data_IF_576642939546
#
_entry.id   IF_576642939546
#
_cell.length_a   1.000
_cell.length_b   1.000
_cell.length_c   1.000
_cell.angle_alpha   90.00
_cell.angle_beta   90.00
_cell.angle_gamma   90.00
#
_symmetry.space_group_name_H-M   'P 1'
#
loop_
_entity.id
_entity.type
_entity.pdbx_description
1 polymer ?
#
# COMPACT_ATOMS: atom_id res chain seq x y z
N UNK A 1 -0.56 -1.62 -13.98
CA UNK A 1 0.73 -2.84 -14.02
C UNK A 1 0.84 -3.24 -12.84
N UNK A 2 -0.29 -2.54 -11.67
CA UNK A 2 0.08 -3.31 -10.30
C UNK A 2 -1.55 -3.60 -10.55
N UNK A 3 -2.34 -3.70 -10.78
CA UNK A 3 -3.75 -4.36 -10.85
C UNK A 3 -3.78 -6.05 -11.20
N UNK A 4 -4.32 -6.88 -10.34
CA UNK A 4 -3.77 -7.95 -10.32
C UNK A 4 -2.76 -8.58 -9.13
N UNK A 5 -1.74 -7.35 -9.13
CA UNK A 5 -0.32 -7.57 -8.47
C UNK A 5 -0.68 -7.16 -6.83
N UNK A 6 -0.85 -5.53 -6.58
CA UNK A 6 -1.02 -5.26 -5.56
C UNK A 6 -2.30 -5.30 -4.96
N UNK A 7 -2.56 -5.61 -3.26
CA UNK A 7 -4.02 -5.48 -2.95
C UNK A 7 -4.59 -4.40 -2.71
N UNK A 8 -5.68 -3.81 -3.33
CA UNK A 8 -6.71 -2.81 -3.36
C UNK A 8 -6.82 -3.07 -1.13
N UNK A 9 -5.54 -2.54 -0.69
CA UNK A 9 -6.21 -2.38 1.00
C UNK A 9 -7.00 -1.11 1.78
N UNK A 10 -7.51 -1.85 2.97
CA UNK A 10 -8.62 -1.02 3.27
C UNK A 10 -8.26 0.38 3.87
N UNK A 11 -9.61 1.15 3.75
CA UNK A 11 -9.29 2.09 4.31
C UNK A 11 -10.38 2.46 5.58
N UNK A 12 -9.68 2.42 6.85
CA UNK A 12 -10.67 2.43 7.86
C UNK A 12 -10.82 3.52 8.87
N UNK A 13 -11.91 4.48 9.37
CA UNK A 13 -11.99 5.38 10.26
C UNK A 13 -11.30 4.84 11.35
N UNK A 14 -10.59 5.54 12.23
CA UNK A 14 -10.28 5.66 13.43
C UNK A 14 -11.29 6.42 14.72
N UNK A 15 -12.35 5.75 15.22
CA UNK A 15 -13.34 6.97 15.58
C UNK A 15 -13.00 6.95 17.25
N UNK A 16 -11.84 6.30 18.24
CA UNK A 16 -11.39 7.08 19.28
C UNK A 16 -9.78 7.96 18.84
N UNK A 17 -9.05 8.16 17.57
CA UNK A 17 -8.15 8.86 17.20
C UNK A 17 -9.10 10.10 16.68
N UNK A 18 -10.22 9.89 16.33
CA UNK A 18 -10.72 11.22 15.36
C UNK A 18 -11.56 11.76 16.35
N UNK A 19 -12.12 11.42 17.53
CA UNK A 19 -12.60 12.12 18.83
C UNK A 19 -11.73 12.65 19.45
N UNK A 20 -10.43 12.50 19.66
CA UNK A 20 -9.48 12.44 20.16
C UNK A 20 -8.74 13.87 19.92
N UNK A 21 -8.76 14.30 18.64
CA UNK A 21 -8.49 15.63 17.54
C UNK A 21 -9.07 16.19 17.46
N UNK A 22 -10.47 15.88 17.24
CA UNK A 22 -11.61 16.74 16.74
C UNK A 22 -12.01 16.39 15.24
N UNK A 23 -10.67 15.74 14.73
CA UNK A 23 -11.14 15.39 12.85
C UNK A 23 -11.93 14.61 12.75
N UNK A 24 -11.84 13.50 11.37
CA UNK A 24 -11.91 12.45 11.02
C UNK A 24 -10.43 12.07 10.70
N UNK A 25 -9.87 10.81 11.49
CA UNK A 25 -8.66 10.10 11.07
C UNK A 25 -8.98 9.05 9.96
N UNK A 26 -8.19 8.79 9.42
CA UNK A 26 -8.54 7.34 8.37
C UNK A 26 -6.97 6.88 8.58
N UNK A 27 -6.97 5.62 8.36
CA UNK A 27 -5.88 4.07 8.19
C UNK A 27 -5.99 3.92 6.79
N UNK A 28 -4.78 4.02 6.13
CA UNK A 28 -4.70 2.96 4.84
C UNK A 28 -4.01 1.94 5.28
N UNK A 29 -4.75 0.73 5.15
CA UNK A 29 -3.88 -0.50 5.69
C UNK A 29 -3.07 -1.15 5.30
N UNK A 30 -1.93 -0.57 4.67
CA UNK A 30 -0.95 -1.18 4.02
C UNK A 30 -0.46 -2.33 4.75
N UNK A 31 -0.54 -2.26 5.66
CA UNK A 31 0.13 -3.33 6.54
C UNK A 31 -0.14 -5.03 6.05
N UNK A 32 -1.44 -4.90 5.26
CA UNK A 32 -2.69 -5.85 4.52
C UNK A 32 -2.30 -6.12 3.05
N UNK A 33 -1.16 -5.51 2.84
CA UNK A 33 -0.63 -5.87 1.82
C UNK A 33 0.47 -7.30 1.32
N UNK A 34 1.06 -8.25 0.47
CA UNK A 34 0.87 -9.03 0.39
C UNK A 34 2.21 -9.95 1.55
N UNK A 35 3.27 -8.26 1.44
CA UNK A 35 4.54 -8.53 2.36
C UNK A 35 4.47 -7.66 3.26
N UNK A 36 3.25 -7.43 3.77
CA UNK A 36 2.95 -6.86 5.12
C UNK A 36 2.77 -5.52 5.23
N UNK A 37 3.71 -4.69 3.75
CA UNK A 37 3.44 -3.22 3.77
C UNK A 37 3.71 -2.97 2.48
N UNK A 38 3.66 -1.59 2.43
CA UNK A 38 3.51 -1.08 0.85
C UNK A 38 4.29 -1.41 0.10
N UNK A 39 5.60 -2.16 0.17
CA UNK A 39 6.95 -1.92 -0.52
C UNK A 39 6.61 -2.67 -1.66
N UNK A 40 5.96 -3.65 -1.77
CA UNK A 40 5.41 -4.32 -2.99
C UNK A 40 5.16 -3.52 -4.27
N UNK A 41 4.81 -2.38 -3.93
CA UNK A 41 4.20 -1.70 -5.32
C UNK A 41 5.25 -1.51 -5.64
N UNK A 42 6.73 -0.63 -4.75
CA UNK A 42 7.30 -0.07 -5.66
C UNK A 42 8.64 -0.79 -6.03
N UNK A 43 8.16 -1.73 -5.30
CA UNK A 43 9.60 -2.75 -5.51
C UNK A 43 9.08 -3.61 -7.15
N UNK A 44 8.19 -3.89 -7.03
CA UNK A 44 7.08 -4.50 -8.29
C UNK A 44 6.94 -3.83 -9.34
N UNK A 45 6.81 -2.26 -9.34
CA UNK A 45 6.95 -1.40 -10.56
C UNK A 45 8.44 -1.17 -11.03
N UNK A 46 9.03 -1.15 -9.90
CA UNK A 46 10.33 -1.21 -10.25
C UNK A 46 11.17 -2.23 -11.64
N UNK A 47 11.13 -3.25 -10.94
CA UNK A 47 11.87 -4.51 -11.27
C UNK A 47 10.45 -4.78 -13.08
N UNK A 48 9.25 -4.66 -12.62
CA UNK A 48 8.57 -4.69 -13.98
C UNK A 48 8.83 -3.42 -15.34
N UNK A 49 9.49 -2.87 -14.92
CA UNK A 49 9.77 -1.39 -15.49
C UNK A 49 11.69 -1.44 -16.20
N UNK A 50 12.09 -2.15 -15.46
CA UNK A 50 13.93 -2.02 -15.52
C UNK A 50 13.96 -2.29 -17.26
N UNK A 51 14.77 -2.19 -17.69
CA UNK A 51 15.23 -2.99 -18.69
C UNK A 51 15.62 -4.34 -18.91
N UNK A 52 15.16 -4.73 -19.68
CA UNK A 52 15.13 -6.53 -19.67
C UNK A 52 16.23 -7.13 -19.66
N UNK A 53 17.10 -6.38 -19.71
CA UNK A 53 18.72 -7.13 -19.87
C UNK A 53 19.21 -6.53 -17.91
N UNK A 54 18.69 -5.73 -17.45
CA UNK A 54 18.82 -5.78 -15.95
C UNK A 54 18.07 -7.14 -14.76
N UNK A 55 16.85 -7.37 -15.29
CA UNK A 55 15.92 -8.08 -14.52
C UNK A 55 16.41 -9.41 -14.18
N UNK A 56 17.62 -9.60 -14.35
CA UNK A 56 18.85 -10.83 -13.95
C UNK A 56 19.37 -10.78 -12.76
#
# INVERSE_FOLDING_TARGET
MLDGVARRTRVVRDPGLSAALGTPVWFKCENEQHTGSFKLRGAYHRVATADPAARA
#
